data_IF_232255123480
#
_entry.id   IF_232255123480
#
_cell.length_a   1.000
_cell.length_b   1.000
_cell.length_c   1.000
_cell.angle_alpha   90.00
_cell.angle_beta   90.00
_cell.angle_gamma   90.00
#
_symmetry.space_group_name_H-M   'P 1'
#
loop_
_entity.id
_entity.type
_entity.pdbx_description
1 polymer ?
#
# COMPACT_ATOMS: atom_id res chain seq x y z
N UNK A 1 -4.06 48.69 2.03
CA UNK A 1 -2.77 48.30 1.42
C UNK A 1 -1.65 48.07 2.04
N UNK A 2 -1.40 46.98 2.00
CA UNK A 2 -2.01 45.62 1.23
C UNK A 2 -2.25 44.45 1.82
N UNK A 3 -3.64 44.00 1.52
CA UNK A 3 -3.83 42.27 1.96
C UNK A 3 -3.37 41.53 0.92
N UNK A 4 -2.59 40.27 2.01
CA UNK A 4 -2.16 39.36 1.43
C UNK A 4 -3.05 38.24 1.41
N UNK A 5 -3.45 37.87 -0.22
CA UNK A 5 -4.14 36.84 -0.94
C UNK A 5 -4.00 35.35 -0.47
N UNK A 6 -4.72 35.13 0.78
CA UNK A 6 -4.89 33.39 0.93
C UNK A 6 -5.32 32.62 -0.30
N UNK A 7 -4.08 31.95 -0.68
CA UNK A 7 -4.69 30.93 -1.78
C UNK A 7 -4.88 29.83 -1.12
N UNK A 8 -6.07 29.44 -1.20
CA UNK A 8 -7.11 28.25 -0.91
C UNK A 8 -6.80 26.66 -1.53
N UNK A 9 -5.87 26.31 -1.37
CA UNK A 9 -5.16 25.14 -1.92
C UNK A 9 -6.23 23.82 -1.52
N UNK A 10 -7.59 23.88 -2.63
CA UNK A 10 -8.44 22.85 -2.20
C UNK A 10 -7.36 21.32 -2.65
N UNK A 11 -7.66 20.64 -1.33
CA UNK A 11 -6.97 19.16 -0.99
C UNK A 11 -8.28 18.55 -1.95
N UNK A 12 -7.85 18.13 -3.05
CA UNK A 12 -8.84 16.75 -3.60
C UNK A 12 -8.72 15.19 -3.02
N UNK A 13 -9.10 14.67 -2.24
CA UNK A 13 -9.14 13.73 -1.99
C UNK A 13 -8.64 12.64 -3.13
N UNK A 14 -7.56 11.77 -2.69
CA UNK A 14 -7.48 10.75 -3.98
C UNK A 14 -8.61 9.62 -3.91
N UNK A 15 -8.97 9.52 -5.35
CA UNK A 15 -10.55 8.92 -5.80
C UNK A 15 -9.86 7.31 -5.15
N UNK A 16 -10.93 6.56 -4.72
CA UNK A 16 -10.76 5.83 -4.79
C UNK A 16 -11.01 4.64 -6.05
N UNK A 17 -9.63 3.98 -6.44
CA UNK A 17 -9.44 3.44 -7.06
C UNK A 17 -10.66 1.86 -7.45
N UNK A 18 -11.77 2.59 -8.45
CA UNK A 18 -12.61 1.68 -8.56
C UNK A 18 -12.29 0.69 -9.16
N UNK A 19 -11.82 -0.77 -8.15
CA UNK A 19 -11.86 -2.18 -9.20
C UNK A 19 -12.72 -2.12 -9.96
N UNK A 20 -12.98 -2.27 -11.51
CA UNK A 20 -14.21 -2.34 -12.10
C UNK A 20 -13.93 -4.00 -12.06
N UNK A 21 -14.25 -5.09 -11.53
CA UNK A 21 -14.55 -6.30 -11.36
C UNK A 21 -15.65 -6.45 -12.86
N UNK A 22 -15.11 -6.68 -13.48
CA UNK A 22 -15.66 -7.19 -15.13
C UNK A 22 -16.82 -8.34 -14.54
N UNK A 23 -18.43 -8.38 -14.82
CA UNK A 23 -19.18 -9.29 -14.22
C UNK A 23 -19.21 -10.45 -14.79
N UNK A 24 -19.74 -9.52 -16.62
CA UNK A 24 -20.23 -10.15 -17.36
C UNK A 24 -19.41 -10.28 -18.28
N UNK A 25 -19.68 -11.17 -19.72
CA UNK A 25 -18.90 -11.08 -20.89
C UNK A 25 -19.96 -10.02 -21.89
N UNK A 26 -19.07 -9.41 -22.64
CA UNK A 26 -18.85 -8.36 -23.26
C UNK A 26 -19.86 -9.19 -24.80
N UNK A 27 -19.67 -10.12 -25.02
CA UNK A 27 -20.03 -10.87 -26.47
C UNK A 27 -21.64 -11.86 -25.92
N UNK A 28 -21.24 -12.65 -24.94
CA UNK A 28 -22.79 -13.34 -24.87
C UNK A 28 -23.31 -13.29 -23.53
N UNK A 29 -22.77 -12.31 -23.07
CA UNK A 29 -23.67 -11.35 -22.13
C UNK A 29 -23.46 -12.82 -20.24
N UNK A 30 -23.23 -13.62 -20.25
CA UNK A 30 -23.19 -14.59 -19.80
C UNK A 30 -22.44 -13.81 -18.56
N UNK A 31 -22.50 -14.46 -17.43
CA UNK A 31 -21.97 -14.22 -16.16
C UNK A 31 -20.97 -15.32 -15.20
N UNK A 32 -21.22 -16.61 -16.03
CA UNK A 32 -19.83 -17.26 -16.09
C UNK A 32 -18.82 -17.27 -16.59
N UNK A 33 -17.77 -16.91 -15.37
CA UNK A 33 -16.64 -15.99 -15.55
C UNK A 33 -15.78 -17.08 -14.89
N UNK A 34 -14.90 -17.05 -15.45
CA UNK A 34 -13.43 -18.43 -14.87
C UNK A 34 -12.23 -17.83 -14.75
N UNK A 35 -11.37 -17.67 -13.83
CA UNK A 35 -10.24 -16.99 -13.88
C UNK A 35 -8.86 -17.64 -13.58
N UNK A 36 -7.96 -17.84 -14.80
CA UNK A 36 -6.59 -18.85 -15.09
C UNK A 36 -5.51 -18.37 -14.09
N UNK A 37 -5.09 -18.36 -13.42
CA UNK A 37 -4.27 -18.14 -12.35
C UNK A 37 -2.83 -18.52 -13.12
N UNK A 38 -2.89 -19.30 -13.84
CA UNK A 38 -1.59 -19.61 -14.41
C UNK A 38 -1.24 -18.87 -15.74
N UNK A 39 -2.39 -18.30 -16.40
CA UNK A 39 -2.19 -17.13 -17.54
C UNK A 39 -2.47 -16.24 -17.71
N UNK A 40 -2.80 -16.20 -16.16
CA UNK A 40 -3.31 -14.28 -15.91
C UNK A 40 -4.89 -14.20 -16.33
N UNK A 41 -5.19 -14.69 -16.62
CA UNK A 41 -6.16 -14.57 -17.97
C UNK A 41 -7.73 -14.61 -17.28
N UNK A 42 -8.85 -13.78 -17.59
CA UNK A 42 -10.19 -14.03 -17.53
C UNK A 42 -11.21 -14.29 -18.36
N UNK A 43 -11.79 -15.49 -18.46
CA UNK A 43 -11.99 -16.13 -19.58
C UNK A 43 -14.10 -16.34 -19.00
N UNK A 44 -14.63 -16.43 -19.91
CA UNK A 44 -15.88 -16.66 -20.32
C UNK A 44 -16.04 -18.03 -20.51
N UNK A 45 -16.47 -18.76 -18.88
CA UNK A 45 -16.83 -20.58 -19.37
C UNK A 45 -17.67 -21.05 -20.57
N UNK A 46 -18.73 -20.23 -21.12
CA UNK A 46 -19.58 -20.30 -21.96
C UNK A 46 -19.66 -20.01 -23.32
N UNK A 47 -18.69 -19.35 -23.93
CA UNK A 47 -18.26 -18.56 -24.82
C UNK A 47 -16.68 -18.76 -25.53
N UNK A 48 -15.73 -18.53 -24.43
CA UNK A 48 -14.54 -19.23 -24.46
C UNK A 48 -13.46 -17.77 -24.50
N UNK A 49 -14.37 -16.80 -24.94
CA UNK A 49 -14.07 -15.26 -25.14
C UNK A 49 -13.05 -14.88 -23.34
N UNK A 50 -11.52 -14.54 -23.94
CA UNK A 50 -10.79 -14.02 -22.91
C UNK A 50 -11.69 -12.47 -22.76
N UNK A 51 -11.83 -12.08 -21.52
CA UNK A 51 -11.96 -10.41 -21.11
C UNK A 51 -11.17 -9.83 -20.84
N UNK A 52 -9.70 -10.70 -20.04
CA UNK A 52 -8.78 -9.68 -19.42
C UNK A 52 -7.75 -10.73 -19.62
N UNK A 53 -6.54 -10.26 -20.30
CA UNK A 53 -5.42 -11.10 -20.09
C UNK A 53 -4.06 -10.54 -19.53
N UNK A 54 -4.49 -9.44 -18.26
CA UNK A 54 -3.43 -8.99 -17.72
C UNK A 54 -3.83 -8.61 -16.47
N UNK A 55 -4.34 -9.68 -15.85
CA UNK A 55 -4.46 -9.61 -14.55
C UNK A 55 -3.87 -10.25 -13.51
N UNK A 56 -3.35 -9.10 -12.87
CA UNK A 56 -1.98 -8.87 -12.13
C UNK A 56 -2.73 -9.13 -10.58
N UNK A 57 -2.02 -10.43 -9.94
CA UNK A 57 -2.56 -10.36 -8.38
C UNK A 57 -1.80 -9.40 -7.53
N UNK A 58 -2.64 -8.36 -7.00
CA UNK A 58 -2.50 -7.54 -5.88
C UNK A 58 -2.10 -7.39 -4.33
N UNK A 59 -2.27 -9.06 -4.42
CA UNK A 59 -2.30 -10.01 -3.11
C UNK A 59 -0.53 -9.75 -2.37
N UNK A 60 -0.37 -9.80 -1.56
CA UNK A 60 1.33 -9.78 -1.27
C UNK A 60 2.42 -10.83 -2.23
N UNK A 61 3.24 -10.37 -2.15
CA UNK A 61 4.04 -10.23 -3.29
C UNK A 61 4.86 -11.26 -2.91
N UNK A 62 4.95 -11.27 -1.63
CA UNK A 62 5.97 -11.96 -0.90
C UNK A 62 5.47 -13.26 -0.25
N UNK A 63 6.14 -14.71 -0.55
CA UNK A 63 5.17 -15.82 -0.34
C UNK A 63 6.54 -16.00 1.47
N UNK A 64 5.52 -15.57 2.13
CA UNK A 64 5.97 -16.12 3.80
C UNK A 64 5.07 -16.63 4.37
N UNK A 65 5.53 -18.21 4.97
CA UNK A 65 4.92 -19.18 5.10
C UNK A 65 4.32 -18.59 6.85
N UNK A 66 4.54 -17.93 7.59
CA UNK A 66 5.23 -17.55 8.76
C UNK A 66 4.84 -15.77 9.03
N UNK A 67 4.53 -15.31 9.96
CA UNK A 67 4.12 -13.81 10.73
C UNK A 67 5.52 -13.52 10.43
N UNK A 68 6.81 -14.40 11.00
CA UNK A 68 8.16 -13.99 11.29
C UNK A 68 9.06 -13.40 9.58
N UNK A 69 8.43 -14.33 8.97
CA UNK A 69 8.88 -14.42 7.34
C UNK A 69 8.19 -12.88 6.45
N UNK A 70 6.85 -12.80 6.90
CA UNK A 70 5.99 -11.87 6.17
C UNK A 70 6.49 -10.44 6.53
N UNK A 71 7.20 -10.16 8.32
CA UNK A 71 7.94 -8.89 8.76
C UNK A 71 9.32 -8.68 8.21
N UNK A 72 9.94 -9.89 7.68
CA UNK A 72 11.09 -9.79 7.60
C UNK A 72 11.35 -9.14 6.27
N UNK A 73 10.42 -9.82 5.48
CA UNK A 73 10.35 -9.56 4.24
C UNK A 73 9.14 -7.98 3.42
N UNK A 74 8.47 -7.87 4.33
CA UNK A 74 7.70 -6.86 3.69
C UNK A 74 8.53 -5.60 3.38
N UNK A 75 8.57 -4.74 2.43
CA UNK A 75 9.17 -4.00 2.12
C UNK A 75 8.72 -2.41 2.65
N UNK A 76 7.22 -2.57 2.92
CA UNK A 76 6.17 -1.67 3.25
C UNK A 76 5.87 -1.80 4.78
N UNK A 77 5.92 -0.88 5.73
CA UNK A 77 4.94 -1.15 6.78
C UNK A 77 3.87 -1.67 6.84
N UNK A 78 3.01 -2.04 7.99
CA UNK A 78 1.76 -2.28 8.10
C UNK A 78 0.85 -2.02 7.14
N UNK A 79 -0.59 -2.43 7.01
CA UNK A 79 -1.32 -2.00 6.12
C UNK A 79 -2.60 -0.41 6.50
N UNK A 80 -2.95 0.63 6.30
CA UNK A 80 -3.25 1.54 6.66
C UNK A 80 -4.65 0.98 7.05
N UNK A 81 -5.00 1.54 8.15
CA UNK A 81 -6.30 1.19 8.68
C UNK A 81 -7.15 2.67 9.64
N UNK A 82 -8.65 2.98 8.60
CA UNK A 82 -9.27 3.89 9.46
C UNK A 82 -9.71 4.02 10.40
N UNK A 83 -9.75 2.87 11.04
CA UNK A 83 -10.49 2.57 12.54
C UNK A 83 -8.90 2.99 13.79
N UNK A 84 -8.12 3.36 13.58
CA UNK A 84 -6.83 4.30 14.25
C UNK A 84 -6.35 5.16 13.76
N UNK A 85 -5.83 6.10 14.71
CA UNK A 85 -5.39 7.35 14.28
C UNK A 85 -4.17 7.72 13.81
N UNK A 86 -4.31 8.97 12.68
CA UNK A 86 -3.34 8.76 11.81
C UNK A 86 -2.97 7.54 11.12
N UNK A 87 -4.51 6.59 10.63
CA UNK A 87 -4.58 5.41 9.89
C UNK A 87 -3.50 4.58 10.27
N UNK A 88 -3.14 4.31 11.57
CA UNK A 88 -1.97 3.70 11.67
C UNK A 88 -0.26 3.72 11.72
N UNK A 89 -0.59 4.92 10.77
CA UNK A 89 0.87 5.71 10.38
C UNK A 89 1.22 5.71 11.46
N UNK A 90 2.41 5.47 12.71
CA UNK A 90 3.09 5.20 13.45
C UNK A 90 4.76 5.05 13.52
N UNK A 91 5.90 5.65 13.70
CA UNK A 91 7.18 5.20 13.49
C UNK A 91 7.87 5.01 14.50
N UNK A 92 8.46 4.23 15.75
CA UNK A 92 9.25 4.19 16.15
C UNK A 92 10.33 4.50 16.20
N UNK A 93 11.17 5.73 17.00
CA UNK A 93 12.72 5.86 16.54
C UNK A 93 13.98 5.12 17.64
N UNK A 94 14.34 4.12 16.62
CA UNK A 94 15.11 2.86 17.24
C UNK A 94 15.86 3.21 18.06
N UNK A 95 16.72 2.93 19.47
CA UNK A 95 17.45 2.74 20.51
C UNK A 95 18.72 2.98 19.93
N UNK A 96 18.78 2.43 19.39
CA UNK A 96 20.74 2.32 18.24
C UNK A 96 20.49 3.85 18.20
N UNK A 97 21.86 4.16 18.25
CA UNK A 97 22.49 5.59 18.20
C UNK A 97 23.13 5.23 17.10
N UNK A 98 22.74 4.89 15.89
CA UNK A 98 23.40 4.80 14.29
C UNK A 98 22.08 5.82 13.90
N UNK A 99 22.76 5.78 12.64
CA UNK A 99 21.38 7.18 11.27
C UNK A 99 21.07 6.30 10.28
N UNK A 100 20.66 6.13 9.65
CA UNK A 100 19.86 5.43 8.40
C UNK A 100 21.34 4.84 7.43
N UNK A 101 22.42 5.44 7.62
CA UNK A 101 23.35 5.00 6.38
C UNK A 101 24.57 4.25 7.79
N UNK A 102 24.12 4.09 8.90
CA UNK A 102 24.65 3.31 9.77
C UNK A 102 26.32 3.44 10.32
N UNK A 103 25.93 5.14 10.49
CA UNK A 103 26.76 5.94 11.06
C UNK A 103 26.63 6.23 12.89
N UNK A 104 27.86 6.47 13.34
CA UNK A 104 27.27 6.21 15.04
C UNK A 104 26.61 7.90 15.31
N UNK A 105 25.81 8.05 15.93
CA UNK A 105 24.84 9.17 15.89
C UNK A 105 26.37 10.29 17.06
N UNK A 106 26.90 11.50 16.77
CA UNK A 106 27.95 12.31 17.36
C UNK A 106 27.30 12.59 19.08
N UNK A 107 27.81 12.48 20.10
CA UNK A 107 27.65 12.67 21.27
C UNK A 107 26.80 13.87 21.52
N UNK A 108 26.89 15.06 21.18
CA UNK A 108 26.28 16.18 20.93
C UNK A 108 24.97 15.94 20.68
N UNK A 109 24.75 15.20 19.68
CA UNK A 109 23.06 14.84 19.02
C UNK A 109 22.46 13.85 20.08
N UNK A 110 23.12 12.98 20.72
CA UNK A 110 22.21 12.18 21.45
C UNK A 110 21.51 12.25 22.48
N UNK A 111 21.71 13.43 23.59
CA UNK A 111 21.05 14.29 24.26
C UNK A 111 19.39 14.61 23.64
N UNK A 112 19.62 14.82 22.29
CA UNK A 112 18.41 15.57 21.40
C UNK A 112 17.70 14.63 20.77
N UNK A 113 18.37 13.00 20.37
CA UNK A 113 17.73 11.94 19.83
C UNK A 113 17.06 10.97 21.20
N UNK A 114 17.52 11.09 22.64
CA UNK A 114 16.91 10.81 23.64
C UNK A 114 15.32 11.36 24.09
N UNK A 115 15.28 12.99 23.66
CA UNK A 115 14.20 13.35 23.76
C UNK A 115 13.02 13.02 22.82
N UNK A 116 13.75 12.75 21.25
CA UNK A 116 13.14 12.61 20.42
C UNK A 116 11.96 10.67 20.72
N UNK A 117 12.93 10.27 21.39
CA UNK A 117 12.46 8.80 21.81
C UNK A 117 11.43 8.75 22.70
N UNK A 118 11.28 10.25 23.66
CA UNK A 118 10.52 9.72 24.53
C UNK A 118 8.90 10.23 24.97
N UNK A 119 8.56 10.73 23.69
CA UNK A 119 7.97 11.68 23.36
C UNK A 119 7.37 11.81 21.72
#
# INVERSE_FOLDING_TARGET
MDDDPQTTRKRTRPDRVQIEETTKCPECGSEHIIRDYERGELVCGDCGIVINDLQIDMGPEWRAFDSVQTEQRARTGAPMTLTIHDKGLSTEIGWKNKDSYGKSIPTRNRAQMYRLRKW
#
